data_IF_333178258642
#
_entry.id   IF_333178258642
#
_cell.length_a   1.000
_cell.length_b   1.000
_cell.length_c   1.000
_cell.angle_alpha   90.00
_cell.angle_beta   90.00
_cell.angle_gamma   90.00
#
_symmetry.space_group_name_H-M   'P 1'
#
loop_
_entity.id
_entity.type
_entity.pdbx_description
1 polymer ?
#
# COMPACT_ATOMS: atom_id res chain seq x y z
N UNK A 1 -7.70 -29.38 -9.81
CA UNK A 1 -6.56 -29.16 -10.06
C UNK A 1 -5.81 -27.85 -9.41
N UNK A 2 -6.39 -26.89 -8.87
CA UNK A 2 -5.90 -25.59 -8.12
C UNK A 2 -4.66 -25.77 -7.22
N UNK A 3 -5.04 -26.85 -6.25
CA UNK A 3 -4.44 -26.82 -4.80
C UNK A 3 -2.80 -27.50 -5.58
N UNK A 4 -2.89 -28.22 -6.86
CA UNK A 4 -1.46 -28.48 -7.04
C UNK A 4 -0.10 -27.58 -7.46
N UNK A 5 -0.99 -26.65 -8.16
CA UNK A 5 -0.18 -25.08 -8.26
C UNK A 5 0.25 -24.17 -6.91
N UNK A 6 -0.66 -24.36 -6.13
CA UNK A 6 -0.74 -23.71 -5.07
C UNK A 6 0.99 -24.35 -4.08
N UNK A 7 0.58 -25.99 -4.22
CA UNK A 7 1.59 -26.66 -3.37
C UNK A 7 2.99 -26.58 -4.42
N UNK A 8 2.59 -26.68 -5.41
CA UNK A 8 4.23 -26.69 -6.37
C UNK A 8 5.22 -25.11 -5.98
N UNK A 9 4.21 -24.37 -6.01
CA UNK A 9 4.29 -22.68 -5.76
C UNK A 9 5.34 -22.68 -4.00
N UNK A 10 4.45 -23.42 -3.40
CA UNK A 10 4.85 -23.46 -1.84
C UNK A 10 6.46 -24.30 -1.94
N UNK A 11 6.21 -25.41 -2.76
CA UNK A 11 7.74 -26.50 -2.63
C UNK A 11 8.51 -25.70 -3.16
N UNK A 12 8.73 -24.68 -4.31
CA UNK A 12 9.66 -24.04 -4.77
C UNK A 12 9.72 -22.54 -5.04
N UNK A 13 8.99 -21.80 -4.09
CA UNK A 13 9.24 -21.13 -4.24
C UNK A 13 10.01 -19.58 -3.99
N UNK A 14 11.23 -20.47 -3.52
CA UNK A 14 12.89 -19.73 -3.22
C UNK A 14 13.48 -20.02 -4.45
N UNK A 15 13.10 -20.82 -5.27
CA UNK A 15 14.20 -21.08 -6.84
C UNK A 15 13.26 -20.02 -7.70
N UNK A 16 12.09 -20.04 -7.69
CA UNK A 16 11.12 -18.97 -8.26
C UNK A 16 11.57 -17.67 -8.14
N UNK A 17 11.79 -17.22 -6.97
CA UNK A 17 12.26 -16.00 -6.56
C UNK A 17 13.63 -15.93 -6.82
N UNK A 18 14.35 -16.65 -6.75
CA UNK A 18 15.81 -16.22 -6.99
C UNK A 18 16.04 -15.98 -8.48
N UNK A 19 15.46 -16.76 -9.30
CA UNK A 19 15.31 -16.45 -11.15
C UNK A 19 14.50 -15.14 -11.27
N UNK A 20 14.09 -14.67 -10.71
CA UNK A 20 12.91 -13.70 -10.61
C UNK A 20 14.12 -12.27 -9.83
N UNK A 21 14.17 -11.67 -8.93
CA UNK A 21 15.50 -11.71 -8.65
C UNK A 21 16.86 -11.45 -9.24
N UNK A 22 17.01 -12.96 -10.08
CA UNK A 22 18.11 -12.44 -11.36
C UNK A 22 17.95 -11.49 -12.47
N UNK A 23 16.64 -12.04 -13.26
CA UNK A 23 15.69 -11.09 -14.47
C UNK A 23 15.50 -9.54 -13.69
N UNK A 24 15.37 -9.44 -12.58
CA UNK A 24 15.07 -8.17 -12.15
C UNK A 24 16.89 -7.04 -11.89
N UNK A 25 17.54 -8.01 -11.57
CA UNK A 25 18.83 -7.31 -11.58
C UNK A 25 19.23 -6.71 -13.24
N UNK A 26 19.40 -7.81 -13.59
CA UNK A 26 20.41 -7.96 -15.11
C UNK A 26 19.57 -7.71 -16.10
N UNK A 27 17.91 -8.32 -16.37
CA UNK A 27 17.17 -8.14 -17.44
C UNK A 27 17.23 -6.75 -18.21
N UNK A 28 16.22 -7.13 -19.40
CA UNK A 28 15.51 -6.54 -20.40
C UNK A 28 14.66 -5.43 -19.83
N UNK A 29 14.01 -4.76 -20.26
CA UNK A 29 12.88 -3.88 -19.58
C UNK A 29 11.74 -4.84 -19.92
N UNK A 30 11.22 -5.64 -20.26
CA UNK A 30 10.46 -6.55 -20.30
C UNK A 30 10.37 -7.50 -19.24
N UNK A 31 11.65 -8.17 -19.19
CA UNK A 31 11.67 -9.29 -18.21
C UNK A 31 11.82 -8.30 -16.63
N UNK A 32 12.45 -7.61 -16.60
CA UNK A 32 12.00 -6.95 -15.29
C UNK A 32 10.51 -6.53 -15.25
N UNK A 33 10.02 -5.97 -16.03
CA UNK A 33 9.08 -6.04 -15.44
C UNK A 33 8.11 -7.08 -15.56
N UNK A 34 8.09 -8.09 -15.70
CA UNK A 34 7.25 -9.43 -15.89
C UNK A 34 7.65 -9.86 -14.48
N UNK A 35 9.51 -10.19 -13.91
CA UNK A 35 9.75 -10.84 -13.07
C UNK A 35 9.23 -9.71 -11.60
N UNK A 36 8.94 -8.41 -11.93
CA UNK A 36 8.79 -7.36 -10.74
C UNK A 36 7.52 -8.12 -10.54
N UNK A 37 6.49 -8.02 -11.66
CA UNK A 37 5.24 -8.55 -11.50
C UNK A 37 5.21 -10.24 -11.03
N UNK A 38 5.88 -10.83 -11.67
CA UNK A 38 5.65 -12.47 -10.50
C UNK A 38 6.13 -12.75 -9.23
N UNK A 39 7.01 -11.38 -9.09
CA UNK A 39 7.36 -11.38 -7.31
C UNK A 39 5.94 -10.92 -6.67
N UNK A 40 5.59 -10.39 -7.04
CA UNK A 40 4.06 -9.53 -6.47
C UNK A 40 2.84 -10.67 -6.50
N UNK A 41 3.44 -11.01 -7.41
CA UNK A 41 1.68 -12.16 -7.42
C UNK A 41 2.42 -13.33 -6.40
N UNK A 42 3.42 -13.62 -6.49
CA UNK A 42 3.58 -15.07 -5.66
C UNK A 42 3.84 -14.82 -4.15
N UNK A 43 3.96 -12.89 -3.42
CA UNK A 43 3.91 -12.94 -2.15
C UNK A 43 2.44 -12.72 -1.89
N UNK A 44 1.68 -12.64 -3.02
CA UNK A 44 0.10 -12.72 -2.65
C UNK A 44 -0.72 -14.12 -2.39
N UNK A 45 0.04 -14.68 -3.64
CA UNK A 45 -0.20 -16.51 -3.67
C UNK A 45 0.20 -16.98 -2.18
N UNK A 46 1.47 -16.50 -1.64
CA UNK A 46 2.06 -17.35 -0.52
C UNK A 46 1.21 -16.86 0.82
N UNK A 47 0.49 -15.78 0.73
CA UNK A 47 -0.21 -15.32 2.16
C UNK A 47 0.76 -14.68 2.78
N UNK A 48 0.50 -13.89 4.11
CA UNK A 48 1.00 -13.20 4.99
C UNK A 48 1.64 -14.25 6.13
N UNK A 49 2.83 -14.30 6.11
CA UNK A 49 3.58 -15.63 6.74
C UNK A 49 5.25 -15.33 6.40
N UNK A 50 6.30 -16.05 6.91
CA UNK A 50 7.58 -16.16 6.82
C UNK A 50 8.44 -16.35 5.45
N UNK A 51 7.59 -16.93 4.60
CA UNK A 51 7.41 -17.20 3.01
C UNK A 51 7.75 -15.55 2.51
N UNK A 52 6.58 -15.10 2.81
CA UNK A 52 6.19 -13.48 1.45
C UNK A 52 6.92 -12.69 2.60
N UNK A 53 7.69 -12.97 4.19
CA UNK A 53 8.76 -11.90 4.40
C UNK A 53 9.99 -12.20 3.53
N UNK A 54 10.47 -13.06 3.60
CA UNK A 54 11.67 -14.25 3.04
C UNK A 54 11.57 -12.99 1.59
N UNK A 55 10.38 -13.60 1.01
CA UNK A 55 9.90 -12.30 -0.25
C UNK A 55 10.46 -11.32 -0.43
N UNK A 56 9.83 -10.54 0.58
CA UNK A 56 10.14 -9.41 0.89
C UNK A 56 11.55 -8.64 1.05
N UNK A 57 12.01 -9.54 1.99
CA UNK A 57 14.02 -8.97 2.22
C UNK A 57 14.63 -9.37 1.45
N UNK A 58 14.75 -10.51 0.14
CA UNK A 58 15.37 -10.95 -0.93
C UNK A 58 15.16 -9.60 -1.96
N UNK A 59 13.80 -9.54 -2.42
CA UNK A 59 13.85 -8.43 -3.26
C UNK A 59 13.74 -7.09 -3.04
N UNK A 60 13.87 -6.67 -2.10
CA UNK A 60 13.72 -5.28 -1.75
C UNK A 60 15.00 -4.94 -2.23
N UNK A 61 16.41 -5.42 -1.84
CA UNK A 61 17.57 -4.32 -2.60
C UNK A 61 17.53 -4.20 -4.04
N UNK A 62 16.86 -5.31 -5.04
CA UNK A 62 17.00 -5.24 -6.12
C UNK A 62 16.33 -4.38 -6.84
N UNK A 63 14.68 -4.34 -5.74
CA UNK A 63 13.70 -3.18 -6.22
C UNK A 63 14.47 -1.87 -6.08
N UNK A 64 14.81 -1.13 -5.38
CA UNK A 64 15.41 -0.57 -4.94
C UNK A 64 16.74 0.31 -6.15
N UNK A 65 17.50 -0.82 -6.07
CA UNK A 65 18.53 -0.28 -7.19
C UNK A 65 17.30 -0.34 -8.75
N UNK A 66 16.99 -0.42 -8.71
CA UNK A 66 16.00 0.23 -10.27
C UNK A 66 15.61 1.24 -10.02
N UNK A 67 15.11 1.60 -8.81
CA UNK A 67 14.45 2.92 -8.50
C UNK A 67 16.08 4.21 -8.56
N UNK A 68 16.99 3.68 -8.23
CA UNK A 68 18.17 4.23 -7.70
C UNK A 68 18.69 4.41 -9.18
N UNK A 69 18.44 3.68 -10.53
CA UNK A 69 19.17 3.15 -11.36
C UNK A 69 18.47 4.25 -12.47
N UNK A 70 17.18 4.91 -12.11
CA UNK A 70 16.48 6.13 -12.61
C UNK A 70 16.57 5.51 -14.57
N UNK A 71 16.67 4.62 -14.59
CA UNK A 71 16.79 3.96 -15.92
C UNK A 71 15.57 4.01 -17.06
N UNK A 72 14.29 3.27 -16.84
CA UNK A 72 13.54 3.24 -17.91
C UNK A 72 11.98 3.26 -16.75
N UNK A 73 11.36 4.19 -17.50
CA UNK A 73 9.86 4.59 -17.00
C UNK A 73 8.83 2.94 -16.49
N UNK A 74 8.93 1.91 -17.51
CA UNK A 74 8.39 0.74 -17.10
C UNK A 74 8.99 0.12 -16.37
N UNK A 75 10.07 -0.05 -16.36
CA UNK A 75 11.09 -0.75 -14.92
C UNK A 75 10.60 -0.20 -13.77
N UNK A 76 10.94 1.25 -13.90
CA UNK A 76 10.49 1.92 -12.48
C UNK A 76 9.12 1.40 -11.79
N UNK A 77 8.55 1.40 -12.88
CA UNK A 77 6.70 1.54 -12.29
C UNK A 77 6.46 -0.01 -12.12
N UNK A 78 7.01 -0.94 -13.00
CA UNK A 78 7.06 -2.50 -11.93
C UNK A 78 7.57 -2.14 -10.85
N UNK A 79 8.87 -1.62 -10.87
CA UNK A 79 9.26 -1.87 -9.23
C UNK A 79 9.12 -1.31 -8.12
N UNK A 80 8.10 -0.20 -8.54
CA UNK A 80 7.32 0.80 -7.54
C UNK A 80 5.87 -0.30 -7.03
N UNK A 81 5.40 -0.72 -8.01
CA UNK A 81 4.00 -1.22 -7.85
C UNK A 81 4.78 -3.14 -6.86
N UNK A 82 5.55 -3.51 -7.52
CA UNK A 82 5.90 -4.93 -6.65
C UNK A 82 6.45 -4.50 -4.88
N UNK A 83 7.07 -3.79 -5.16
CA UNK A 83 7.89 -3.15 -3.87
C UNK A 83 6.69 -2.67 -2.50
N UNK A 84 5.90 -2.29 -3.39
CA UNK A 84 4.46 -1.92 -2.92
C UNK A 84 3.85 -2.96 -2.17
N UNK A 85 3.44 -3.95 -2.94
CA UNK A 85 3.12 -5.30 -3.05
C UNK A 85 3.55 -5.88 -1.72
N UNK A 86 5.12 -6.32 -2.20
CA UNK A 86 5.81 -7.19 -1.22
C UNK A 86 5.99 -6.87 -0.04
N UNK A 87 6.01 -5.61 0.28
CA UNK A 87 6.36 -4.66 1.67
C UNK A 87 4.71 -4.97 2.30
N UNK A 88 3.27 -4.18 1.72
CA UNK A 88 2.03 -4.62 2.37
C UNK A 88 2.37 -6.35 2.71
N UNK A 89 2.75 -7.11 2.05
CA UNK A 89 2.05 -8.70 2.69
C UNK A 89 3.00 -9.02 3.48
N UNK A 90 4.76 -8.66 2.81
CA UNK A 90 5.80 -9.09 3.58
C UNK A 90 6.19 -8.75 5.02
N UNK A 91 6.03 -7.23 4.77
CA UNK A 91 6.69 -6.45 6.05
C UNK A 91 6.22 -6.26 7.66
N UNK A 92 6.79 -7.12 8.62
CA UNK A 92 6.59 -7.93 9.70
C UNK A 92 6.51 -6.58 10.92
N UNK A 93 7.31 -5.38 10.65
CA UNK A 93 7.57 -4.04 11.39
C UNK A 93 6.93 -2.94 11.13
N UNK A 94 7.00 -1.90 11.11
CA UNK A 94 6.73 -0.49 10.99
C UNK A 94 8.68 -0.07 10.12
N UNK A 95 9.36 -0.19 10.38
CA UNK A 95 10.57 0.16 10.16
C UNK A 95 10.86 -0.68 8.50
N UNK A 96 10.78 -1.55 8.42
CA UNK A 96 10.41 -2.42 7.02
C UNK A 96 9.76 -1.70 6.09
N UNK A 97 8.02 -0.97 6.77
CA UNK A 97 7.15 -0.39 5.70
C UNK A 97 8.12 1.04 5.50
N UNK A 98 8.68 1.70 6.40
CA UNK A 98 9.08 2.85 5.84
C UNK A 98 10.24 3.32 5.22
N UNK A 99 11.00 2.01 5.27
CA UNK A 99 12.13 2.08 4.37
C UNK A 99 11.58 1.93 3.01
N UNK A 100 10.98 1.24 2.33
CA UNK A 100 9.67 0.99 1.16
C UNK A 100 9.18 3.14 1.01
N UNK A 101 8.86 3.02 1.87
CA UNK A 101 7.73 4.54 1.33
C UNK A 101 9.13 5.25 1.26
N UNK A 102 9.78 5.37 2.29
CA UNK A 102 11.41 6.28 1.43
C UNK A 102 11.57 5.85 0.64
N UNK A 103 12.04 4.71 0.07
CA UNK A 103 12.56 4.47 -1.17
C UNK A 103 11.52 5.30 -2.67
N UNK A 104 10.40 4.86 -2.03
CA UNK A 104 9.43 5.52 -2.95
C UNK A 104 9.52 7.08 -2.72
N UNK A 105 9.49 7.54 -1.76
CA UNK A 105 9.56 9.19 -1.34
C UNK A 105 10.74 9.70 -2.21
N UNK A 106 11.91 9.03 -1.92
CA UNK A 106 12.82 9.64 -3.01
C UNK A 106 13.07 9.72 -4.51
N UNK A 107 11.92 8.89 -5.17
CA UNK A 107 11.38 9.21 -6.29
C UNK A 107 10.15 10.32 -6.52
N UNK A 108 9.47 10.52 -5.82
CA UNK A 108 8.22 11.34 -5.84
C UNK A 108 9.29 12.68 -5.50
N UNK A 109 9.99 13.25 -4.53
CA UNK A 109 10.22 14.17 -3.84
C UNK A 109 11.80 14.13 -4.25
N UNK A 110 12.75 14.46 -5.14
CA UNK A 110 13.88 13.95 -5.38
C UNK A 110 14.58 14.50 -4.55
N UNK A 111 15.80 14.64 -3.37
CA UNK A 111 16.81 15.84 -2.74
C UNK A 111 17.71 16.13 -3.63
N UNK A 112 17.77 17.46 -4.31
CA UNK A 112 18.57 17.70 -4.65
C UNK A 112 20.25 17.87 -4.00
N UNK A 113 20.70 16.53 -4.79
CA UNK A 113 22.01 16.05 -4.37
C UNK A 113 23.19 17.40 -4.41
N UNK A 114 23.97 17.82 -3.36
CA UNK A 114 25.01 18.85 -3.56
C UNK A 114 25.63 18.87 -4.52
N UNK A 115 25.62 18.16 -6.03
CA UNK A 115 26.61 18.09 -6.57
C UNK A 115 25.49 18.60 -8.21
N UNK A 116 26.01 19.93 -8.60
CA UNK A 116 25.63 20.78 -9.90
C UNK A 116 25.34 19.72 -10.75
N UNK A 117 24.30 19.88 -10.89
CA UNK A 117 23.18 18.87 -11.73
C UNK A 117 21.98 18.58 -11.88
N UNK A 118 21.51 18.77 -12.71
CA UNK A 118 19.91 18.78 -13.14
C UNK A 118 19.26 17.85 -12.29
N UNK A 119 18.18 18.72 -11.24
CA UNK A 119 17.58 17.83 -10.87
C UNK A 119 16.66 17.28 -11.54
N UNK A 120 16.85 16.02 -10.93
CA UNK A 120 16.16 14.58 -11.61
C UNK A 120 14.40 15.05 -11.39
N UNK A 121 13.69 15.02 -12.27
CA UNK A 121 12.48 15.11 -12.27
C UNK A 121 11.64 13.62 -12.74
N UNK A 122 10.76 13.00 -12.19
CA UNK A 122 10.38 12.11 -12.67
C UNK A 122 9.54 11.90 -13.81
N UNK A 123 9.35 10.94 -14.53
CA UNK A 123 8.26 11.47 -15.95
C UNK A 123 7.01 11.12 -15.02
N UNK A 124 5.96 11.98 -15.96
CA UNK A 124 4.50 11.83 -15.43
C UNK A 124 4.31 10.36 -14.54
N UNK A 125 4.06 8.81 -15.62
CA UNK A 125 3.60 8.12 -15.63
C UNK A 125 4.22 7.55 -14.26
N UNK A 126 5.90 7.85 -13.91
CA UNK A 126 6.28 6.95 -13.02
C UNK A 126 6.02 7.99 -11.46
N UNK A 127 5.96 9.00 -11.26
CA UNK A 127 5.56 9.95 -10.01
C UNK A 127 3.87 9.25 -9.72
N UNK A 128 2.78 9.13 -10.78
CA UNK A 128 1.65 8.86 -10.65
C UNK A 128 1.64 7.25 -10.33
N UNK A 129 2.29 6.49 -10.56
CA UNK A 129 2.81 5.13 -9.90
C UNK A 129 3.86 5.17 -8.59
N UNK A 130 4.09 5.70 -8.41
CA UNK A 130 4.98 6.47 -6.93
C UNK A 130 4.36 6.64 -6.29
N UNK A 131 3.22 7.80 -6.79
CA UNK A 131 2.65 8.39 -5.25
C UNK A 131 1.59 7.46 -5.47
N UNK A 132 0.87 6.79 -6.19
CA UNK A 132 0.02 5.51 -5.66
C UNK A 132 0.54 4.13 -5.00
N UNK A 133 1.96 4.19 -5.19
CA UNK A 133 2.71 2.82 -4.41
C UNK A 133 2.19 3.26 -2.77
N UNK A 134 3.43 4.76 -2.95
CA UNK A 134 3.47 4.76 -1.57
C UNK A 134 2.17 5.69 -0.66
N UNK A 135 0.98 5.43 -1.33
CA UNK A 135 -0.15 5.80 -0.73
C UNK A 135 -0.92 4.50 -0.07
N UNK A 136 -0.83 3.04 -1.39
CA UNK A 136 -0.96 2.00 -1.04
C UNK A 136 0.01 1.57 0.61
N UNK A 137 0.99 1.69 0.39
CA UNK A 137 1.74 1.16 1.85
C UNK A 137 1.39 2.73 3.08
N UNK A 138 1.28 3.12 2.74
CA UNK A 138 0.61 4.15 3.81
C UNK A 138 -0.77 3.78 4.15
N UNK A 139 -1.37 3.44 4.23
CA UNK A 139 -2.44 2.12 4.62
C UNK A 139 -2.39 1.65 5.43
N UNK A 140 -1.43 1.35 5.76
CA UNK A 140 -0.61 0.17 6.79
C UNK A 140 0.02 0.77 7.80
N UNK A 141 -0.40 1.90 7.69
CA UNK A 141 0.49 3.01 8.91
C UNK A 141 -0.69 2.93 9.83
N UNK A 142 -0.81 2.39 11.18
CA UNK A 142 -1.92 3.37 11.54
C UNK A 142 -1.44 4.52 12.59
N UNK A 143 -2.96 5.44 12.28
CA UNK A 143 -2.71 6.86 12.98
C UNK A 143 -1.44 7.31 13.89
N UNK A 144 -1.42 6.52 14.64
CA UNK A 144 -0.99 6.98 16.11
C UNK A 144 0.78 6.59 16.23
N UNK A 145 1.45 6.29 15.10
CA UNK A 145 2.91 6.13 15.33
C UNK A 145 3.65 7.56 14.35
N UNK A 146 2.89 8.06 13.61
CA UNK A 146 3.53 9.38 13.22
C UNK A 146 3.76 10.48 13.58
N UNK A 147 5.42 11.09 13.57
CA UNK A 147 5.53 12.41 14.29
C UNK A 147 4.84 12.95 12.76
N UNK A 148 3.84 13.88 13.61
CA UNK A 148 2.97 14.88 12.50
C UNK A 148 4.03 15.84 11.88
N UNK A 149 5.43 16.29 12.37
CA UNK A 149 6.12 17.33 11.51
C UNK A 149 6.84 16.59 10.15
N UNK A 150 7.30 15.15 10.18
CA UNK A 150 7.85 14.57 9.10
C UNK A 150 6.69 15.21 7.71
N UNK A 151 5.52 15.16 8.22
CA UNK A 151 4.39 15.10 6.76
C UNK A 151 4.26 16.15 6.06
N UNK A 152 4.48 17.54 7.07
CA UNK A 152 4.18 19.03 6.52
C UNK A 152 4.72 18.86 4.80
N UNK A 153 5.97 18.90 4.89
CA UNK A 153 6.53 18.38 3.53
C UNK A 153 6.28 17.61 2.44
N UNK A 154 5.64 16.42 2.81
CA UNK A 154 4.55 15.66 1.90
C UNK A 154 3.78 16.08 1.80
N UNK A 155 2.59 16.65 2.44
CA UNK A 155 1.82 17.05 1.85
C UNK A 155 1.69 18.73 1.50
N UNK A 156 2.51 19.23 1.90
CA UNK A 156 2.64 20.44 1.05
C UNK A 156 3.26 20.49 -0.73
N UNK A 157 4.22 19.20 -0.94
CA UNK A 157 4.51 18.73 -2.13
C UNK A 157 3.16 18.47 -3.29
N UNK A 158 2.39 17.52 -2.21
CA UNK A 158 1.77 16.99 -2.76
C UNK A 158 0.49 17.80 -3.15
N UNK A 159 0.42 18.94 -2.57
CA UNK A 159 -0.81 20.08 -3.00
C UNK A 159 -0.38 20.90 -3.81
N UNK A 160 0.60 20.50 -4.16
CA UNK A 160 1.36 21.13 -5.43
C UNK A 160 0.77 20.60 -6.90
N UNK A 161 0.90 19.33 -6.45
CA UNK A 161 0.73 18.51 -8.10
C UNK A 161 -0.61 18.11 -8.22
N UNK A 162 -1.99 18.61 -6.93
CA UNK A 162 -2.89 18.67 -7.40
C UNK A 162 -3.28 19.63 -9.02
N UNK A 163 -2.25 20.89 -8.76
CA UNK A 163 -2.32 21.58 -10.57
C UNK A 163 -1.34 20.91 -11.71
N UNK A 164 -1.27 19.80 -11.68
CA UNK A 164 0.14 19.13 -12.49
C UNK A 164 -1.11 18.86 -13.89
N UNK A 165 0.01 19.38 -14.74
CA UNK A 165 -0.46 18.56 -16.34
C UNK A 165 -1.81 17.37 -16.52
N UNK A 166 -0.43 16.63 -15.64
CA UNK A 166 -0.98 14.85 -15.86
C UNK A 166 -1.93 14.46 -14.95
N UNK A 167 -3.11 14.16 -15.79
CA UNK A 167 -4.18 13.75 -14.78
C UNK A 167 -3.40 13.05 -13.92
N UNK A 168 -3.36 11.56 -14.13
CA UNK A 168 -2.95 10.20 -13.19
C UNK A 168 -2.22 11.07 -12.19
N UNK A 169 -1.25 11.77 -11.94
CA UNK A 169 -0.61 12.68 -11.02
C UNK A 169 -1.56 13.24 -10.13
N UNK A 170 -2.34 14.04 -10.70
CA UNK A 170 -3.40 15.19 -10.01
C UNK A 170 -4.11 13.86 -9.55
N UNK A 171 -4.80 12.57 -9.91
CA UNK A 171 -5.61 11.92 -9.23
C UNK A 171 -4.81 11.39 -8.23
N UNK A 172 -3.61 10.79 -8.03
CA UNK A 172 -2.93 9.93 -7.36
C UNK A 172 -2.65 10.72 -5.81
N UNK A 173 -2.24 11.91 -6.23
CA UNK A 173 -1.83 12.72 -5.73
C UNK A 173 -3.50 13.63 -4.50
N UNK A 174 -4.72 13.66 -4.95
CA UNK A 174 -5.78 14.00 -4.45
C UNK A 174 -6.13 12.65 -3.74
N UNK A 175 -5.66 10.82 -3.96
CA UNK A 175 -5.75 9.87 -3.16
C UNK A 175 -5.29 10.19 -2.22
N UNK A 176 -3.79 10.12 -2.13
CA UNK A 176 -2.78 10.54 -1.48
C UNK A 176 -2.98 11.80 0.05
N UNK A 177 -3.78 12.73 -0.56
CA UNK A 177 -3.87 14.00 0.37
C UNK A 177 -5.38 13.29 0.87
N UNK A 178 -6.31 12.78 0.39
CA UNK A 178 -7.33 12.33 1.51
C UNK A 178 -7.13 11.14 2.09
N UNK A 179 -6.72 10.40 2.06
CA UNK A 179 -5.63 8.82 3.03
C UNK A 179 -5.03 10.17 4.09
N UNK A 180 -4.10 11.05 3.77
CA UNK A 180 -3.44 11.89 4.81
C UNK A 180 -4.47 12.23 5.57
N UNK A 181 -5.58 13.08 5.16
CA UNK A 181 -6.57 13.18 5.93
C UNK A 181 -7.30 12.36 6.75
N UNK A 182 -7.52 11.29 6.31
CA UNK A 182 -8.60 10.41 7.19
C UNK A 182 -7.45 9.90 8.44
N UNK A 183 -6.15 9.59 7.82
CA UNK A 183 -4.94 9.14 8.98
C UNK A 183 -4.91 10.44 9.85
N UNK A 184 -5.68 11.22 9.89
CA UNK A 184 -5.12 12.31 10.61
C UNK A 184 -3.46 13.27 11.12
N UNK A 185 -3.20 12.97 9.86
CA UNK A 185 -1.72 13.64 9.34
C UNK A 185 -1.56 14.69 9.36
N UNK A 186 -2.72 15.60 9.12
CA UNK A 186 -2.81 17.23 9.36
C UNK A 186 -3.53 17.34 11.08
N UNK A 187 -3.44 16.67 12.32
CA UNK A 187 -3.69 16.69 13.35
C UNK A 187 -2.59 17.23 14.10
N UNK A 188 -1.41 18.29 13.85
CA UNK A 188 -0.51 18.54 15.12
C UNK A 188 -0.68 19.11 16.24
N UNK A 189 -1.41 17.95 16.70
CA UNK A 189 -1.38 18.05 18.44
C UNK A 189 -1.84 16.96 19.15
N UNK A 190 -0.44 16.00 19.61
CA UNK A 190 -0.95 15.40 20.80
C UNK A 190 0.82 14.41 21.46
N UNK A 191 1.64 15.89 21.64
CA UNK A 191 2.56 15.33 22.51
C UNK A 191 2.28 16.19 24.04
N UNK A 192 1.30 15.52 24.66
CA UNK A 192 1.58 15.78 26.30
C UNK A 192 2.79 15.49 26.65
N UNK A 193 3.21 16.14 27.18
CA UNK A 193 4.69 16.45 28.08
C UNK A 193 3.80 17.86 28.94
N UNK A 194 3.79 17.92 29.91
CA UNK A 194 2.58 18.78 30.80
C UNK A 194 4.12 19.71 31.61
N UNK A 195 4.23 21.04 31.31
CA UNK A 195 3.86 21.75 32.94
C UNK A 195 3.19 22.58 32.74
N UNK A 196 2.65 23.05 33.70
CA UNK A 196 1.49 24.49 33.63
C UNK A 196 2.44 26.01 33.24
N UNK A 197 1.22 26.91 32.85
CA UNK A 197 1.33 27.92 32.52
C UNK A 197 2.37 29.09 31.46
N UNK A 198 1.30 28.92 30.61
CA UNK A 198 1.01 30.40 29.57
C UNK A 198 1.01 30.62 28.72
N UNK A 199 -0.50 31.79 28.28
CA UNK A 199 -1.15 31.76 27.33
C UNK A 199 -0.53 31.84 25.97
N UNK A 200 -0.48 30.77 24.78
CA UNK A 200 -1.25 31.06 23.73
C UNK A 200 -1.33 29.86 22.86
N UNK A 201 -2.69 29.34 22.87
CA UNK A 201 -2.68 28.14 22.21
C UNK A 201 -4.03 28.31 20.69
N UNK A 202 -3.70 29.54 20.44
CA UNK A 202 -4.77 30.12 19.18
C UNK A 202 -4.04 30.04 17.52
N UNK A 203 -2.37 29.55 17.69
CA UNK A 203 -1.94 29.50 16.69
C UNK A 203 -2.02 28.04 16.17
N UNK A 204 -1.94 27.23 16.55
CA UNK A 204 -1.88 25.78 15.64
C UNK A 204 -2.79 25.66 15.27
N UNK A 205 -3.77 25.51 15.83
CA UNK A 205 -5.31 25.39 15.52
C UNK A 205 -5.86 26.59 14.39
N UNK A 206 -5.43 27.38 14.14
CA UNK A 206 -5.76 28.41 12.86
C UNK A 206 -4.81 28.22 12.08
N UNK A 207 -3.05 27.44 12.15
CA UNK A 207 -2.92 27.30 10.68
C UNK A 207 -3.37 26.01 10.19
N UNK A 208 -4.03 24.65 10.58
CA UNK A 208 -4.49 23.78 10.05
C UNK A 208 -5.75 23.98 9.47
N UNK A 209 -7.27 24.87 9.99
CA UNK A 209 -7.77 25.38 9.20
C UNK A 209 -7.83 26.05 8.08
N UNK A 210 -6.40 26.87 7.92
CA UNK A 210 -6.34 27.97 7.16
C UNK A 210 -5.73 26.43 6.36
N UNK A 211 -4.60 25.49 6.47
CA UNK A 211 -4.14 24.85 5.27
C UNK A 211 -5.86 24.02 4.79
N UNK A 212 -6.49 22.91 5.68
CA UNK A 212 -7.39 22.67 5.37
C UNK A 212 -8.72 23.60 3.94
N UNK A 213 -8.56 24.95 4.41
CA UNK A 213 -9.58 25.51 3.94
C UNK A 213 -8.45 25.92 3.11
N UNK A 214 -7.93 26.09 2.29
CA UNK A 214 -6.62 26.08 1.01
C UNK A 214 -6.69 24.89 0.52
N UNK A 215 -6.56 23.97 0.93
CA UNK A 215 -6.67 22.11 0.03
C UNK A 215 -8.10 22.06 -0.13
N UNK A 216 -9.10 22.75 0.62
CA UNK A 216 -10.73 22.59 0.19
C UNK A 216 -11.12 23.65 -1.01
N UNK A 217 -10.53 24.89 -1.28
CA UNK A 217 -10.26 25.76 -2.24
C UNK A 217 -10.11 25.34 -3.71
N UNK A 218 -8.25 24.51 -3.54
CA UNK A 218 -7.82 24.14 -4.42
C UNK A 218 -8.50 23.03 -5.31
N UNK A 219 -8.89 21.83 -3.88
CA UNK A 219 -10.53 21.16 -4.62
C UNK A 219 -11.46 21.51 -5.34
N UNK A 220 -11.77 22.75 -4.54
CA UNK A 220 -13.11 22.96 -5.33
C UNK A 220 -12.73 23.59 -6.75
N UNK A 221 -11.60 24.09 -7.17
CA UNK A 221 -11.08 24.91 -8.15
C UNK A 221 -10.91 23.63 -8.54
N UNK A 222 -10.27 22.51 -8.83
CA UNK A 222 -10.31 21.89 -9.77
C UNK A 222 -11.19 21.01 -10.14
N UNK A 223 -12.24 20.88 -9.18
CA UNK A 223 -13.87 20.24 -9.73
C UNK A 223 -14.39 21.06 -10.25
N UNK A 224 -14.23 22.46 -10.33
CA UNK A 224 -15.01 23.29 -11.24
C UNK A 224 -14.05 23.23 -12.50
N UNK A 225 -12.53 23.73 -12.83
CA UNK A 225 -12.06 23.46 -13.88
C UNK A 225 -12.47 22.19 -14.81
N UNK A 226 -12.48 21.03 -14.13
CA UNK A 226 -12.89 19.73 -14.44
C UNK A 226 -14.01 19.66 -15.49
N UNK A 227 -15.36 20.62 -14.65
CA UNK A 227 -16.39 20.64 -15.44
C UNK A 227 -16.36 20.94 -16.46
N UNK A 228 -16.00 22.11 -16.98
CA UNK A 228 -15.73 23.39 -18.04
C UNK A 228 -15.04 22.33 -18.97
N UNK A 229 -13.88 21.00 -18.79
CA UNK A 229 -13.16 20.70 -19.56
C UNK A 229 -14.14 19.46 -20.90
N UNK A 230 -14.98 19.64 -20.37
CA UNK A 230 -16.09 18.27 -20.27
C UNK A 230 -16.51 17.72 -21.84
N UNK A 231 -15.56 18.41 -22.79
CA UNK A 231 -15.77 18.17 -24.44
C UNK A 231 -14.84 16.75 -25.30
N UNK A 232 -14.74 16.20 -24.55
CA UNK A 232 -13.84 15.07 -25.13
C UNK A 232 -14.96 14.10 -25.84
N UNK A 233 -14.14 12.90 -26.31
CA UNK A 233 -15.01 11.95 -27.48
C UNK A 233 -14.40 10.67 -26.55
N UNK A 234 -15.23 9.62 -26.50
CA UNK A 234 -14.52 8.29 -26.50
C UNK A 234 -13.80 8.10 -25.10
N UNK A 235 -12.86 7.30 -24.90
CA UNK A 235 -12.06 6.88 -23.41
C UNK A 235 -11.74 8.44 -22.91
N UNK A 236 -11.27 9.62 -23.26
CA UNK A 236 -11.40 10.53 -22.51
C UNK A 236 -12.38 11.25 -21.83
N UNK A 237 -13.68 10.81 -22.45
CA UNK A 237 -14.66 11.39 -21.92
C UNK A 237 -15.21 10.26 -20.47
N UNK A 238 -14.98 8.93 -20.65
CA UNK A 238 -14.92 8.51 -19.49
C UNK A 238 -13.84 8.70 -18.07
N UNK A 239 -12.47 8.91 -18.65
CA UNK A 239 -11.39 9.13 -18.29
C UNK A 239 -12.02 10.62 -17.45
N UNK A 240 -12.29 11.80 -17.84
CA UNK A 240 -12.72 12.89 -17.00
C UNK A 240 -13.78 12.90 -16.67
N UNK A 241 -14.60 11.75 -16.67
CA UNK A 241 -15.83 11.26 -15.54
C UNK A 241 -15.09 11.28 -14.66
N UNK A 242 -13.94 9.92 -14.29
CA UNK A 242 -13.74 9.22 -13.15
C UNK A 242 -12.83 10.04 -12.32
N UNK A 243 -12.21 11.46 -13.17
CA UNK A 243 -11.94 12.22 -12.61
C UNK A 243 -12.12 13.29 -11.58
N UNK A 244 -13.58 13.68 -12.31
CA UNK A 244 -14.93 14.48 -11.78
C UNK A 244 -15.60 13.66 -10.34
N UNK A 245 -15.11 12.52 -10.61
CA UNK A 245 -16.14 11.44 -9.88
C UNK A 245 -15.35 11.20 -8.52
N UNK A 246 -14.13 11.21 -8.84
CA UNK A 246 -12.94 10.92 -7.52
C UNK A 246 -12.52 12.28 -6.76
N UNK A 247 -12.80 13.72 -7.14
CA UNK A 247 -12.78 15.06 -6.86
C UNK A 247 -13.96 15.02 -6.14
N UNK A 248 -14.97 15.15 -6.52
CA UNK A 248 -16.19 15.19 -6.08
C UNK A 248 -16.05 14.37 -4.47
N UNK A 249 -15.83 13.13 -4.49
CA UNK A 249 -15.79 12.15 -2.96
C UNK A 249 -14.76 13.00 -2.28
N UNK A 250 -13.70 13.92 -2.79
CA UNK A 250 -12.74 13.87 -2.00
C UNK A 250 -13.33 15.14 -1.03
N UNK A 251 -13.93 16.31 -1.60
CA UNK A 251 -14.53 16.82 -2.00
C UNK A 251 -15.77 16.73 -0.33
N UNK A 252 -16.18 15.76 -1.00
CA UNK A 252 -17.45 15.29 -0.30
C UNK A 252 -16.88 15.32 1.70
N UNK A 253 -15.66 14.22 1.11
CA UNK A 253 -15.13 13.56 2.58
C UNK A 253 -14.62 15.02 3.39
N UNK A 254 -13.65 15.33 3.09
CA UNK A 254 -13.62 16.92 3.62
C UNK A 254 -14.21 17.61 4.17
N UNK A 255 -15.63 17.80 3.42
CA UNK A 255 -16.51 18.85 3.93
C UNK A 255 -17.48 18.34 4.51
N UNK A 256 -17.93 17.20 4.66
CA UNK A 256 -19.03 16.60 5.49
C UNK A 256 -18.43 15.76 6.67
N UNK A 257 -17.26 14.91 6.13
CA UNK A 257 -16.44 13.66 6.63
C UNK A 257 -16.94 12.25 6.32
N UNK A 258 -17.31 11.98 5.44
CA UNK A 258 -18.47 10.70 4.66
C UNK A 258 -17.43 10.65 3.78
N UNK A 259 -16.67 9.19 3.78
CA UNK A 259 -15.78 8.34 3.47
C UNK A 259 -16.52 7.64 1.86
N UNK A 260 -15.98 7.28 0.98
CA UNK A 260 -16.81 6.40 -0.16
C UNK A 260 -16.80 5.21 0.18
N UNK A 261 -17.72 5.01 -0.45
CA UNK A 261 -18.64 3.16 0.04
C UNK A 261 -18.69 2.91 -1.22
N UNK A 262 -17.98 1.53 -1.56
CA UNK A 262 -17.97 1.01 -2.71
C UNK A 262 -18.78 -0.59 -2.31
N UNK A 263 -19.48 -0.80 -2.87
CA UNK A 263 -19.54 -2.40 -3.17
C UNK A 263 -19.42 -3.35 -4.33
N UNK A 264 -18.61 -4.31 -4.50
CA UNK A 264 -18.26 -5.47 -5.25
C UNK A 264 -18.96 -6.49 -5.25
N UNK A 265 -19.98 -6.95 -6.00
CA UNK A 265 -20.51 -8.34 -6.21
C UNK A 265 -19.74 -9.19 -6.16
N UNK A 266 -19.10 -10.29 -5.93
CA UNK A 266 -18.25 -11.53 -5.56
C UNK A 266 -19.08 -12.67 -6.18
N UNK A 267 -19.07 -12.63 -7.40
CA UNK A 267 -19.93 -13.75 -8.16
C UNK A 267 -19.54 -15.08 -7.63
N UNK A 268 -20.97 -15.82 -7.50
CA UNK A 268 -21.35 -17.13 -6.72
C UNK A 268 -21.16 -17.26 -5.41
N UNK A 269 -21.32 -16.09 -4.70
CA UNK A 269 -21.57 -15.90 -3.33
C UNK A 269 -22.56 -14.58 -2.89
N UNK A 270 -23.12 -14.97 -2.08
CA UNK A 270 -23.98 -13.74 -1.19
C UNK A 270 -23.37 -12.35 -1.18
N UNK A 271 -21.94 -12.18 -0.70
CA UNK A 271 -21.32 -11.72 -0.41
C UNK A 271 -20.41 -10.78 -1.14
N UNK A 272 -20.91 -9.62 -0.69
CA UNK A 272 -20.60 -8.30 -1.10
C UNK A 272 -19.48 -7.82 -0.41
N UNK A 273 -18.36 -7.59 -1.16
CA UNK A 273 -16.81 -6.94 -0.82
C UNK A 273 -17.41 -5.52 -0.34
N UNK A 274 -17.38 -4.93 0.98
CA UNK A 274 -17.83 -3.37 1.18
C UNK A 274 -16.70 -3.19 1.69
N UNK A 275 -16.19 -1.29 1.07
CA UNK A 275 -15.19 -0.73 1.41
C UNK A 275 -15.81 0.72 2.27
N UNK A 276 -15.25 0.93 3.20
CA UNK A 276 -16.06 1.80 3.75
C UNK A 276 -15.30 3.04 4.26
N UNK A 277 -13.77 3.18 3.82
CA UNK A 277 -12.74 4.04 4.22
C UNK A 277 -11.70 4.40 2.73
N UNK A 278 -11.18 5.64 2.80
CA UNK A 278 -10.16 6.03 1.78
C UNK A 278 -9.00 4.71 2.16
N UNK A 279 -8.48 4.47 3.21
CA UNK A 279 -7.22 3.20 3.19
C UNK A 279 -8.02 1.92 2.46
N UNK A 280 -9.15 1.29 2.69
CA UNK A 280 -9.60 0.13 1.61
C UNK A 280 -9.92 0.28 0.66
N UNK A 281 -10.51 1.89 -0.02
CA UNK A 281 -10.58 2.03 -1.37
C UNK A 281 -9.34 2.06 -1.84
N UNK A 282 -8.14 2.78 -1.42
CA UNK A 282 -6.94 2.63 -1.88
C UNK A 282 -6.64 1.30 -2.10
N UNK A 283 -6.47 0.54 -1.20
CA UNK A 283 -5.99 -1.09 -1.02
C UNK A 283 -6.86 -1.50 -2.18
N UNK A 284 -8.43 -1.72 -2.15
CA UNK A 284 -8.83 -2.51 -2.83
C UNK A 284 -8.45 -2.26 -4.76
N UNK A 285 -8.45 -0.80 -4.62
CA UNK A 285 -8.58 -0.02 -6.49
C UNK A 285 -6.64 -0.65 -6.45
N UNK A 286 -5.77 -0.25 -6.06
CA UNK A 286 -3.96 -1.14 -5.85
C UNK A 286 -4.03 -2.18 -6.51
N UNK A 287 -4.63 -3.59 -6.01
CA UNK A 287 -5.08 -4.49 -5.70
C UNK A 287 -5.24 -5.12 -7.27
N UNK A 288 -6.72 -5.00 -7.35
CA UNK A 288 -7.49 -4.96 -8.55
C UNK A 288 -6.56 -4.59 -9.57
N UNK A 289 -6.18 -3.40 -9.73
CA UNK A 289 -4.81 -2.80 -10.99
C UNK A 289 -3.44 -3.77 -10.78
N UNK A 290 -3.44 -4.74 -9.71
CA UNK A 290 -2.42 -5.21 -9.62
C UNK A 290 -2.54 -6.80 -10.55
N UNK A 291 -3.35 -7.72 -9.23
CA UNK A 291 -4.13 -8.30 -10.20
C UNK A 291 -5.14 -8.71 -11.26
N UNK A 292 -5.55 -7.86 -11.65
CA UNK A 292 -5.90 -7.43 -13.49
C UNK A 292 -7.24 -8.45 -13.17
N UNK A 293 -7.84 -9.26 -13.89
CA UNK A 293 -8.54 -10.13 -14.35
C UNK A 293 -8.40 -11.27 -13.03
N UNK A 294 -7.48 -11.98 -12.52
CA UNK A 294 -7.11 -12.69 -11.32
C UNK A 294 -8.18 -11.92 -10.34
N UNK A 295 -8.56 -10.60 -9.74
CA UNK A 295 -8.87 -10.27 -8.91
C UNK A 295 -9.58 -10.76 -8.17
N UNK A 296 -11.04 -11.41 -8.88
CA UNK A 296 -12.39 -11.65 -8.48
C UNK A 296 -11.87 -13.63 -7.58
N UNK A 297 -10.63 -14.12 -8.40
CA UNK A 297 -10.62 -15.10 -8.17
C UNK A 297 -9.73 -15.09 -6.80
N UNK A 298 -9.01 -14.22 -6.73
CA UNK A 298 -8.38 -14.20 -5.38
C UNK A 298 -8.63 -13.88 -4.32
N UNK A 299 -9.79 -12.47 -4.73
CA UNK A 299 -10.95 -12.59 -3.52
C UNK A 299 -11.86 -13.95 -2.60
N UNK A 300 -11.96 -14.57 -3.90
CA UNK A 300 -12.27 -15.97 -3.03
C UNK A 300 -12.07 -16.80 -2.92
N UNK A 301 -10.58 -17.09 -3.26
CA UNK A 301 -9.44 -18.20 -2.89
C UNK A 301 -8.64 -17.92 -1.69
N UNK A 302 -8.35 -16.75 -1.72
CA UNK A 302 -7.12 -16.16 -0.67
C UNK A 302 -7.56 -15.62 0.77
N UNK A 303 -6.93 -16.58 1.80
CA UNK A 303 -7.42 -16.04 2.98
C UNK A 303 -6.97 -14.48 3.38
N UNK A 304 -5.44 -14.05 2.61
CA UNK A 304 -4.98 -12.96 2.80
C UNK A 304 -6.26 -11.21 2.79
N UNK A 305 -6.41 -11.95 1.31
CA UNK A 305 -7.40 -10.81 0.95
C UNK A 305 -8.64 -11.11 1.52
N UNK A 306 -9.05 -12.53 1.96
CA UNK A 306 -10.24 -12.30 2.87
C UNK A 306 -10.76 -11.35 3.95
N UNK A 307 -9.00 -12.12 4.68
CA UNK A 307 -8.70 -11.27 6.20
C UNK A 307 -8.84 -9.58 5.95
N UNK A 308 -8.07 -8.96 4.61
CA UNK A 308 -7.16 -7.44 4.36
C UNK A 308 -9.37 -6.59 4.24
N UNK A 309 -9.78 -7.56 3.88
CA UNK A 309 -11.18 -7.07 3.68
C UNK A 309 -12.56 -7.71 4.17
N UNK A 310 -12.18 -7.57 5.27
CA UNK A 310 -13.17 -8.72 5.86
C UNK A 310 -14.29 -9.52 5.45
N UNK A 311 -13.91 -10.34 4.56
CA UNK A 311 -15.04 -11.10 3.40
C UNK A 311 -15.32 -12.53 4.46
N UNK A 312 -16.21 -12.51 5.24
CA UNK A 312 -17.01 -13.97 5.43
C UNK A 312 -17.14 -14.73 5.00
N UNK A 313 -15.85 -15.79 4.48
CA UNK A 313 -16.33 -16.58 3.86
C UNK A 313 -17.11 -17.81 4.74
N UNK A 314 -18.43 -17.94 4.17
CA UNK A 314 -19.23 -19.26 4.67
C UNK A 314 -18.52 -20.24 3.85
N UNK A 315 -17.56 -20.78 4.91
CA UNK A 315 -16.62 -22.22 4.39
C UNK A 315 -17.96 -23.56 4.67
N UNK A 316 -18.88 -23.44 4.59
CA UNK A 316 -19.56 -24.31 5.20
C UNK A 316 -19.56 -25.50 3.76
N UNK A 317 -20.24 -24.86 3.06
CA UNK A 317 -20.64 -25.52 1.49
C UNK A 317 -19.58 -26.29 0.87
N UNK A 318 -18.32 -25.90 0.92
CA UNK A 318 -16.96 -26.59 -0.29
C UNK A 318 -16.18 -27.33 0.26
N UNK A 319 -15.81 -27.73 1.33
CA UNK A 319 -14.75 -28.80 1.86
C UNK A 319 -15.29 -30.32 1.91
N UNK A 320 -14.73 -31.13 1.29
CA UNK A 320 -14.87 -32.88 1.75
C UNK A 320 -14.83 -33.06 2.90
N UNK A 321 -15.32 -33.96 4.04
CA UNK A 321 -15.02 -34.17 5.40
C UNK A 321 -13.06 -34.84 5.56
N UNK A 322 -12.99 -34.81 4.36
CA UNK A 322 -11.11 -35.17 4.53
C UNK A 322 -10.25 -33.98 4.29
N UNK A 323 -10.44 -33.00 3.73
CA UNK A 323 -9.79 -32.21 3.76
C UNK A 323 -9.84 -31.36 4.59
N UNK A 324 -10.81 -31.39 5.62
CA UNK A 324 -11.55 -30.33 7.10
C UNK A 324 -10.29 -31.19 7.81
N UNK A 325 -9.84 -32.53 7.75
CA UNK A 325 -9.03 -33.10 8.99
C UNK A 325 -7.78 -32.89 8.94
N UNK A 326 -7.37 -32.66 7.24
CA UNK A 326 -5.85 -32.02 7.26
C UNK A 326 -5.65 -30.84 7.44
N UNK A 327 -6.17 -29.86 7.44
CA UNK A 327 -6.17 -28.75 7.22
C UNK A 327 -6.46 -28.15 8.98
N UNK A 328 -6.95 -29.21 9.99
CA UNK A 328 -6.74 -28.34 10.95
C UNK A 328 -5.90 -29.40 11.98
N UNK A 329 -5.29 -30.58 11.60
CA UNK A 329 -3.90 -31.32 11.86
C UNK A 329 -2.79 -30.63 11.66
N UNK A 330 -2.84 -29.75 10.31
CA UNK A 330 -1.55 -28.88 9.90
C UNK A 330 -1.50 -27.57 11.12
N UNK A 331 -2.87 -26.96 10.90
CA UNK A 331 -2.55 -25.94 12.48
C UNK A 331 -2.46 -26.19 13.94
N UNK A 332 -2.97 -27.39 14.09
CA UNK A 332 -2.67 -27.62 15.41
C UNK A 332 -1.17 -28.13 15.93
N UNK A 333 -0.57 -28.87 14.52
CA UNK A 333 0.77 -29.48 14.33
C UNK A 333 1.78 -27.98 14.58
N UNK A 334 1.18 -26.88 13.97
CA UNK A 334 2.01 -25.73 13.66
C UNK A 334 1.53 -24.72 15.38
N UNK A 335 0.34 -24.95 15.77
CA UNK A 335 0.24 -24.36 17.15
C UNK A 335 1.29 -25.16 18.36
N UNK A 336 1.43 -26.49 17.98
CA UNK A 336 2.00 -27.51 18.97
C UNK A 336 3.77 -27.15 19.12
N UNK A 337 4.13 -27.10 17.54
CA UNK A 337 5.36 -26.69 17.40
C UNK A 337 5.88 -24.91 17.95
N UNK A 338 5.17 -23.98 18.22
CA UNK A 338 5.30 -22.81 18.31
C UNK A 338 5.25 -22.59 19.60
N UNK A 339 4.11 -23.80 20.68
CA UNK A 339 4.37 -23.97 22.39
C UNK A 339 5.52 -24.55 22.77
N UNK A 340 5.77 -25.20 21.73
CA UNK A 340 7.07 -26.35 22.36
C UNK A 340 8.40 -25.10 22.49
N UNK A 341 8.62 -24.34 20.97
CA UNK A 341 10.01 -23.37 21.29
C UNK A 341 9.68 -22.74 22.16
N UNK A 342 8.53 -21.97 21.93
CA UNK A 342 8.24 -21.58 23.43
C UNK A 342 8.64 -21.81 25.11
N UNK A 343 8.05 -22.80 25.19
CA UNK A 343 8.66 -23.78 26.85
C UNK A 343 9.97 -23.77 26.46
N UNK A 344 10.95 -24.19 25.46
CA UNK A 344 12.29 -24.54 25.54
C UNK A 344 12.59 -23.09 25.80
N UNK A 345 12.38 -21.72 25.15
CA UNK A 345 13.16 -20.45 26.09
C UNK A 345 12.86 -19.88 26.61
N UNK A 346 11.62 -20.79 27.22
CA UNK A 346 11.55 -20.21 28.90
C UNK A 346 12.29 -21.23 30.01
N UNK A 347 12.33 -22.19 29.29
CA UNK A 347 13.72 -23.01 30.24
C UNK A 347 15.15 -22.50 30.12
N UNK A 348 15.33 -22.29 28.85
CA UNK A 348 16.62 -21.49 28.95
C UNK A 348 16.94 -20.41 29.63
N UNK A 349 15.87 -19.32 29.51
CA UNK A 349 15.80 -18.66 30.44
C UNK A 349 15.82 -18.52 31.80
N UNK A 350 14.68 -19.52 32.12
CA UNK A 350 15.04 -20.20 33.64
C UNK A 350 16.33 -20.46 34.39
N UNK A 351 17.29 -21.27 33.46
CA UNK A 351 18.37 -22.11 33.75
C UNK A 351 19.43 -20.73 33.43
N UNK A 352 19.72 -19.83 32.79
CA UNK A 352 20.40 -18.65 33.11
C UNK A 352 20.27 -17.99 34.18
N UNK A 353 19.10 -17.63 34.36
CA UNK A 353 19.09 -16.89 35.55
C UNK A 353 19.62 -17.78 36.81
N UNK A 354 19.35 -19.12 37.04
CA UNK A 354 19.83 -19.40 37.76
C UNK A 354 21.84 -19.84 37.81
N UNK A 355 22.30 -19.52 37.12
CA UNK A 355 23.59 -19.34 36.61
C UNK A 355 24.40 -17.90 37.18
N UNK A 356 23.63 -17.25 37.71
CA UNK A 356 23.97 -15.72 37.98
C UNK A 356 23.98 -15.93 39.35
N UNK A 357 23.07 -16.87 40.17
CA UNK A 357 23.44 -16.79 41.67
C UNK A 357 24.39 -17.82 42.01
#
# INVERSE_FOLDING_TARGET
MNNHFLILCFLRYATLLCQFNNSVKKGSTKEVFLASRAIGLLAITLGAGSSSHEIMEESHPQLCRVLQAWSDASKMISALDCLAVITFVGATDLAETELSLKAMWDVIHPKSGSNVGTVRKPKPPVLAAAISAWTFLLTTIGSWRINTDSWKEPIAFLSTLLEAEDRAVRMAAGEALALCFELNLLDVSSCEDGDANTGRTGGSKNKLFLDMQALKAKISGLASNLSAEAGGKGADKKNLTDQKDLFQRILDFVKYGECPEESIKIAGKRDVLRVSSWSELIQLNFLKRFLGKGFLKHVKENGLLQDIFDIKVDTTETLSSTDKKIFRSEEEKERALKLNKERRLAQARKNAAMLVE
#
